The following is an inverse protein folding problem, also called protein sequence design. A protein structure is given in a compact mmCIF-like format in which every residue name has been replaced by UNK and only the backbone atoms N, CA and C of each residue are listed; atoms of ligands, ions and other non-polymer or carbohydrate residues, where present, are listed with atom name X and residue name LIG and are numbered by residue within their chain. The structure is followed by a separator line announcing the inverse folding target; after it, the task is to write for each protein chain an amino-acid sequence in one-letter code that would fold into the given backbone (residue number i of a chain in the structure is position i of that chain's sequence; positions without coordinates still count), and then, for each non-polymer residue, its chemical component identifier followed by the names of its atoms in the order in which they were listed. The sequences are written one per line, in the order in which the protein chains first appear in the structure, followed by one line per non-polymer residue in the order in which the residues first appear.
data_IF_990353594059
#
_entry.id   IF_990353594059
#
_cell.length_a   1.000
_cell.length_b   1.000
_cell.length_c   1.000
_cell.angle_alpha   90.00
_cell.angle_beta   90.00
_cell.angle_gamma   90.00
#
_symmetry.space_group_name_H-M   'P 1'
#
loop_
_entity.id
_entity.type
_entity.pdbx_description
1 polymer ?
#
# COMPACT_ATOMS: atom_id res chain seq x y z
N UNK A 1 -45.63 -9.28 -14.88
CA UNK A 1 -43.93 -9.44 -15.15
C UNK A 1 -43.55 -9.66 -13.81
N UNK A 2 -43.28 -10.82 -13.31
CA UNK A 2 -42.56 -11.04 -11.72
C UNK A 2 -41.11 -10.57 -11.95
N UNK A 3 -40.98 -9.48 -10.95
CA UNK A 3 -39.94 -8.64 -10.70
C UNK A 3 -38.71 -10.11 -10.24
N UNK A 4 -37.75 -10.10 -10.78
CA UNK A 4 -36.32 -10.97 -10.87
C UNK A 4 -36.22 -10.89 -9.46
N UNK A 5 -36.11 -9.61 -8.40
CA UNK A 5 -35.78 -9.78 -7.31
C UNK A 5 -36.82 -10.41 -6.09
N UNK A 6 -37.57 -11.32 -6.57
CA UNK A 6 -38.47 -11.98 -5.64
C UNK A 6 -38.47 -13.26 -6.01
N UNK A 7 -37.52 -13.65 -6.83
CA UNK A 7 -36.99 -15.10 -7.11
C UNK A 7 -35.96 -15.46 -5.83
N UNK A 8 -35.21 -14.98 -4.90
CA UNK A 8 -33.98 -14.93 -4.43
C UNK A 8 -34.64 -15.78 -2.78
N UNK A 9 -34.05 -16.65 -2.93
CA UNK A 9 -34.42 -17.16 -1.46
C UNK A 9 -34.22 -16.02 -0.49
N UNK A 10 -35.17 -15.90 0.89
CA UNK A 10 -34.76 -14.98 1.56
C UNK A 10 -33.80 -15.53 2.97
N UNK A 11 -32.97 -15.30 2.24
CA UNK A 11 -31.64 -15.92 3.38
C UNK A 11 -31.14 -14.83 4.37
N UNK A 12 -30.87 -15.27 5.58
CA UNK A 12 -30.80 -14.92 6.74
C UNK A 12 -29.43 -13.36 6.95
N UNK A 13 -29.66 -12.34 7.34
CA UNK A 13 -28.50 -11.66 7.04
C UNK A 13 -27.14 -12.35 7.75
N UNK A 14 -26.21 -12.03 7.05
CA UNK A 14 -24.83 -12.61 7.58
C UNK A 14 -24.82 -11.46 8.95
N UNK A 15 -23.82 -12.54 9.90
CA UNK A 15 -24.01 -12.33 11.32
C UNK A 15 -22.53 -11.35 11.51
N UNK A 16 -22.59 -10.12 12.22
CA UNK A 16 -22.10 -8.93 12.94
C UNK A 16 -20.87 -9.91 13.30
N UNK A 17 -20.27 -10.18 13.06
CA UNK A 17 -19.01 -11.10 13.62
C UNK A 17 -17.50 -10.25 13.13
N UNK A 18 -16.58 -9.66 13.99
CA UNK A 18 -15.17 -9.23 13.36
C UNK A 18 -14.85 -9.93 12.21
N UNK A 19 -15.19 -8.85 11.04
CA UNK A 19 -14.71 -9.10 9.87
C UNK A 19 -13.20 -9.14 9.58
N UNK A 20 -12.51 -9.72 9.02
CA UNK A 20 -10.73 -10.07 8.74
C UNK A 20 -10.71 -9.49 7.19
N UNK A 21 -10.06 -8.47 6.88
CA UNK A 21 -9.75 -8.27 5.32
C UNK A 21 -8.55 -8.87 5.54
N UNK A 22 -8.55 -9.51 4.21
CA UNK A 22 -7.44 -9.88 3.17
C UNK A 22 -7.29 -9.85 1.90
N UNK A 23 -6.20 -9.34 1.42
CA UNK A 23 -5.87 -8.93 0.09
C UNK A 23 -4.83 -10.26 -0.06
N UNK A 24 -5.47 -10.54 -1.86
CA UNK A 24 -4.84 -11.48 -2.49
C UNK A 24 -4.97 -11.22 -4.08
N UNK A 25 -5.20 -12.64 -5.06
CA UNK A 25 -5.28 -12.58 -6.13
C UNK A 25 -6.43 -14.13 -6.57
N UNK A 26 -7.18 -13.89 -7.19
CA UNK A 26 -8.24 -14.60 -7.42
C UNK A 26 -6.82 -16.12 -8.28
N UNK A 27 -7.18 -17.31 -7.80
CA UNK A 27 -6.09 -18.47 -8.84
C UNK A 27 -7.47 -19.16 -9.38
N UNK A 28 -8.77 -19.11 -8.83
CA UNK A 28 -9.58 -20.36 -9.24
C UNK A 28 -11.16 -19.33 -8.97
N UNK A 29 -12.01 -19.21 -9.48
CA UNK A 29 -13.65 -19.21 -9.32
C UNK A 29 -14.57 -20.61 -9.80
N UNK A 30 -15.27 -21.17 -8.79
CA UNK A 30 -15.48 -22.22 -8.37
C UNK A 30 -17.25 -21.86 -8.22
N UNK A 31 -17.74 -21.27 -9.47
CA UNK A 31 -19.16 -20.71 -9.84
C UNK A 31 -20.51 -22.31 -9.54
N UNK A 32 -19.47 -23.47 -9.13
CA UNK A 32 -20.50 -24.63 -8.73
C UNK A 32 -21.17 -24.61 -7.11
N UNK A 33 -20.05 -24.22 -6.91
CA UNK A 33 -19.83 -24.05 -5.36
C UNK A 33 -19.84 -22.75 -4.56
N UNK A 34 -20.16 -21.61 -5.59
CA UNK A 34 -19.64 -20.41 -5.08
C UNK A 34 -18.28 -20.10 -3.95
N UNK A 35 -17.31 -20.61 -4.70
CA UNK A 35 -15.93 -20.31 -3.52
C UNK A 35 -14.81 -19.63 -4.32
N UNK A 36 -14.39 -18.76 -3.53
CA UNK A 36 -12.95 -18.08 -4.56
C UNK A 36 -11.93 -19.28 -3.64
N UNK A 37 -10.71 -19.68 -4.71
CA UNK A 37 -9.81 -20.04 -4.30
C UNK A 37 -8.29 -18.76 -4.28
N UNK A 38 -7.99 -18.08 -3.06
CA UNK A 38 -7.32 -16.92 -3.39
C UNK A 38 -5.80 -17.40 -3.11
N UNK A 39 -4.71 -16.63 -3.54
CA UNK A 39 -3.50 -16.32 -3.05
C UNK A 39 -3.60 -15.07 -2.04
N UNK A 40 -3.04 -15.59 -1.09
CA UNK A 40 -2.93 -14.33 -0.03
C UNK A 40 -1.73 -13.77 0.03
N UNK A 41 -1.74 -12.42 -0.37
CA UNK A 41 -0.06 -11.41 0.10
C UNK A 41 0.39 -12.00 1.02
N UNK A 42 1.61 -12.33 1.04
CA UNK A 42 2.43 -12.93 2.17
C UNK A 42 2.37 -14.32 3.15
N UNK A 43 1.47 -14.88 2.14
CA UNK A 43 0.66 -15.99 2.67
C UNK A 43 0.51 -17.12 1.57
N UNK A 44 -0.08 -18.62 2.01
CA UNK A 44 -0.53 -19.63 1.44
C UNK A 44 -1.85 -19.02 0.38
N UNK A 45 -2.85 -20.06 0.44
CA UNK A 45 -3.79 -20.46 -0.89
C UNK A 45 -4.79 -20.38 0.42
N UNK A 46 -6.38 -19.71 0.17
CA UNK A 46 -7.12 -20.01 1.11
C UNK A 46 -8.65 -19.76 0.00
N UNK A 47 -9.42 -20.66 0.53
CA UNK A 47 -10.92 -20.63 0.11
C UNK A 47 -11.95 -19.97 0.97
N UNK A 48 -12.58 -19.13 0.20
CA UNK A 48 -13.58 -18.28 0.91
C UNK A 48 -14.93 -18.46 -0.30
N UNK A 49 -15.54 -19.01 0.44
CA UNK A 49 -17.33 -18.31 0.40
C UNK A 49 -17.56 -17.52 -0.31
N UNK A 50 -18.49 -17.33 -1.28
CA UNK A 50 -19.68 -16.25 -1.74
C UNK A 50 -20.78 -16.75 -1.79
N UNK A 51 -21.60 -15.26 -1.73
CA UNK A 51 -23.38 -16.12 -1.62
C UNK A 51 -24.38 -14.95 -2.22
N UNK A 52 -25.50 -14.54 -2.85
CA UNK A 52 -26.05 -13.91 -3.18
C UNK A 52 -26.26 -12.26 -2.10
N UNK A 53 -25.91 -12.74 -0.69
CA UNK A 53 -25.06 -11.58 0.22
C UNK A 53 -24.22 -10.57 0.10
N UNK A 54 -22.98 -11.35 -1.08
CA UNK A 54 -21.92 -10.80 -1.19
C UNK A 54 -21.80 -9.76 -1.91
N UNK A 55 -21.44 -8.29 -0.78
CA UNK A 55 -21.24 -7.42 -2.09
C UNK A 55 -20.12 -7.59 -2.96
N UNK A 56 -20.11 -7.05 -4.17
CA UNK A 56 -19.02 -6.99 -5.04
C UNK A 56 -18.89 -5.72 -5.99
N UNK A 57 -18.06 -5.61 -5.91
CA UNK A 57 -17.20 -4.24 -6.26
C UNK A 57 -16.42 -3.95 -7.26
N UNK A 58 -16.16 -3.28 -8.23
CA UNK A 58 -15.19 -2.79 -9.18
C UNK A 58 -14.96 -2.36 -9.09
N UNK A 59 -13.61 -1.48 -8.20
CA UNK A 59 -13.45 -0.01 -8.18
C UNK A 59 -14.49 0.15 -6.89
N UNK A 60 -15.08 1.53 -7.42
CA UNK A 60 -16.29 1.95 -7.11
C UNK A 60 -17.53 1.47 -7.54
N UNK A 61 -17.71 1.22 -8.81
CA UNK A 61 -19.15 0.54 -9.13
C UNK A 61 -19.46 -1.08 -8.70
N UNK A 62 -20.67 -1.34 -8.19
CA UNK A 62 -21.01 -2.19 -7.80
C UNK A 62 -21.35 -3.25 -9.10
N UNK A 63 -20.41 -4.87 -8.51
CA UNK A 63 -20.21 -5.51 -9.41
C UNK A 63 -20.83 -6.68 -9.44
N UNK A 64 -20.60 -8.09 -9.76
CA UNK A 64 -21.41 -9.48 -9.97
C UNK A 64 -20.84 -10.61 -9.82
N UNK A 65 -21.00 -11.62 -9.23
CA UNK A 65 -20.28 -12.79 -9.84
C UNK A 65 -19.91 -13.49 -10.50
N UNK A 66 -20.51 -13.07 -11.91
CA UNK A 66 -20.01 -13.35 -13.05
C UNK A 66 -18.40 -11.88 -13.55
N UNK A 67 -18.27 -11.15 -12.65
CA UNK A 67 -17.53 -10.27 -13.39
C UNK A 67 -15.87 -10.13 -12.38
N UNK A 68 -16.26 -11.31 -11.44
CA UNK A 68 -15.04 -11.68 -10.62
C UNK A 68 -14.10 -13.08 -11.60
N UNK A 69 -12.90 -13.02 -11.84
CA UNK A 69 -12.01 -13.65 -12.70
C UNK A 69 -10.70 -14.02 -11.99
N UNK A 70 -10.05 -15.47 -12.51
CA UNK A 70 -9.01 -15.26 -12.18
C UNK A 70 -7.82 -14.59 -12.52
N UNK A 71 -6.60 -14.07 -11.68
CA UNK A 71 -5.97 -13.37 -12.28
C UNK A 71 -6.31 -11.91 -11.50
N UNK A 72 -7.75 -11.63 -10.98
CA UNK A 72 -7.78 -10.67 -10.24
C UNK A 72 -7.29 -10.06 -9.07
N UNK A 73 -7.25 -9.35 -8.81
CA UNK A 73 -6.94 -8.55 -7.54
C UNK A 73 -7.76 -8.41 -6.47
N UNK A 74 -8.09 -9.01 -5.55
CA UNK A 74 -9.19 -8.28 -4.48
C UNK A 74 -8.48 -8.36 -3.17
N UNK A 75 -9.52 -7.23 -2.04
CA UNK A 75 -9.91 -7.11 -0.83
C UNK A 75 -10.92 -7.74 -0.95
N UNK A 76 -11.02 -8.53 0.40
CA UNK A 76 -12.14 -9.68 0.53
C UNK A 76 -12.42 -9.22 2.53
N UNK A 77 -13.82 -8.50 2.89
CA UNK A 77 -13.87 -8.33 4.09
C UNK A 77 -14.49 -10.00 4.43
N UNK A 78 -13.79 -10.92 5.14
CA UNK A 78 -14.33 -12.10 5.32
C UNK A 78 -14.54 -11.88 6.83
N UNK A 79 -15.94 -12.77 7.12
CA UNK A 79 -16.25 -13.60 8.18
C UNK A 79 -16.41 -14.81 8.40
N UNK A 80 -16.28 -15.17 9.56
CA UNK A 80 -16.23 -16.91 10.08
C UNK A 80 -17.37 -17.40 10.23
N UNK A 81 -18.22 -18.08 9.05
CA UNK A 81 -19.10 -19.03 9.86
C UNK A 81 -19.09 -20.48 10.13
N UNK A 82 -18.96 -20.60 11.61
CA UNK A 82 -18.63 -22.21 11.43
C UNK A 82 -17.15 -22.40 11.25
N UNK A 83 -16.56 -23.22 10.62
CA UNK A 83 -15.47 -24.02 10.00
C UNK A 83 -15.54 -23.04 8.63
N UNK A 84 -16.03 -22.18 7.76
CA UNK A 84 -16.10 -21.83 6.69
C UNK A 84 -16.21 -20.55 7.20
N UNK A 85 -15.10 -19.53 5.60
CA UNK A 85 -14.51 -18.22 5.75
C UNK A 85 -15.67 -17.64 4.58
N UNK A 86 -16.52 -17.18 4.52
CA UNK A 86 -17.36 -16.28 3.88
C UNK A 86 -17.07 -14.68 3.75
N UNK A 87 -17.33 -14.49 2.35
CA UNK A 87 -16.67 -13.31 1.91
C UNK A 87 -18.17 -12.14 2.38
N UNK A 88 -17.96 -10.99 2.94
CA UNK A 88 -18.84 -10.29 3.50
C UNK A 88 -18.74 -9.05 1.90
N UNK A 89 -18.25 -8.16 1.61
CA UNK A 89 -17.60 -8.01 0.05
C UNK A 89 -16.38 -8.38 -0.34
N UNK A 90 -16.70 -8.14 -1.57
CA UNK A 90 -15.14 -8.48 -2.15
C UNK A 90 -15.10 -7.25 -2.79
N UNK A 91 -13.86 -6.66 -3.17
CA UNK A 91 -13.38 -5.30 -3.61
C UNK A 91 -12.90 -6.09 -4.82
N UNK A 92 -13.11 -5.85 -6.11
CA UNK A 92 -11.88 -6.25 -7.46
C UNK A 92 -11.43 -5.06 -7.67
N UNK A 93 -9.92 -4.82 -7.15
CA UNK A 93 -9.03 -4.16 -7.69
C UNK A 93 -9.33 -4.38 -8.81
N UNK A 94 -9.78 -3.02 -10.05
CA UNK A 94 -10.14 -3.32 -11.40
C UNK A 94 -9.05 -4.05 -12.23
N UNK A 95 -9.43 -4.22 -13.02
CA UNK A 95 -8.56 -4.20 -14.44
C UNK A 95 -8.26 -2.72 -14.56
N UNK A 96 -7.73 -1.52 -13.51
CA UNK A 96 -7.43 0.02 -13.26
C UNK A 96 -6.57 -0.09 -14.46
N UNK A 97 -7.04 0.37 -15.55
CA UNK A 97 -5.81 0.87 -16.28
C UNK A 97 -5.05 1.70 -15.48
N UNK A 98 -4.81 1.46 -14.30
CA UNK A 98 -3.76 2.47 -13.57
C UNK A 98 -3.79 2.12 -11.80
N UNK A 99 -2.42 1.71 -11.48
CA UNK A 99 -2.07 1.42 -10.31
C UNK A 99 -1.47 2.27 -10.21
N UNK A 100 -1.47 2.55 -8.26
CA UNK A 100 -0.20 3.44 -7.77
C UNK A 100 0.44 2.34 -6.53
N UNK A 101 1.87 2.69 -6.58
CA UNK A 101 2.47 1.78 -5.45
C UNK A 101 3.67 2.74 -4.97
N UNK A 102 3.94 2.97 -4.10
CA UNK A 102 5.58 3.37 -3.54
C UNK A 102 6.00 2.17 -2.94
N UNK A 103 7.52 2.60 -3.56
CA UNK A 103 8.44 1.98 -2.48
C UNK A 103 9.58 2.34 -3.05
N UNK A 104 10.98 1.46 -2.57
CA UNK A 104 12.18 1.91 -2.88
C UNK A 104 12.78 1.03 -4.43
N UNK A 105 13.42 1.95 -5.04
CA UNK A 105 14.18 1.39 -6.06
C UNK A 105 15.25 0.12 -5.65
N UNK A 106 15.04 -0.71 -6.60
CA UNK A 106 16.06 -1.87 -6.78
C UNK A 106 16.99 -1.77 -7.72
N UNK A 107 16.52 -1.28 -8.84
CA UNK A 107 16.95 -0.92 -10.15
C UNK A 107 16.55 -0.53 -10.65
N UNK A 108 17.25 0.13 -11.96
CA UNK A 108 16.23 -0.09 -13.02
C UNK A 108 17.73 0.37 -13.98
N UNK A 109 16.60 -0.61 -15.33
CA UNK A 109 17.40 -0.85 -16.39
C UNK A 109 17.17 -0.51 -18.07
N UNK A 110 18.23 0.45 -17.79
CA UNK A 110 17.64 1.59 -19.32
C UNK A 110 17.99 0.60 -21.09
N UNK A 111 18.42 -0.47 -20.49
CA UNK A 111 18.63 -1.31 -22.13
C UNK A 111 17.19 -1.86 -22.15
N UNK A 112 15.90 -1.94 -21.28
CA UNK A 112 14.67 -2.59 -20.93
C UNK A 112 14.10 -1.33 -20.81
N UNK A 113 14.27 -0.48 -20.14
CA UNK A 113 12.91 0.68 -20.06
C UNK A 113 12.00 -0.14 -18.89
N UNK A 114 12.84 -0.73 -17.75
CA UNK A 114 12.65 -1.61 -16.64
C UNK A 114 13.11 -1.32 -15.57
N UNK A 115 11.71 -0.84 -14.37
CA UNK A 115 12.33 -0.17 -13.20
C UNK A 115 11.93 -1.58 -12.57
N UNK A 116 12.74 -1.42 -11.21
CA UNK A 116 12.35 -2.43 -10.38
C UNK A 116 12.20 -2.07 -9.17
N UNK A 117 10.67 -2.09 -8.43
CA UNK A 117 10.37 -1.42 -7.66
C UNK A 117 10.38 -2.65 -6.17
N UNK A 118 10.10 -2.53 -4.87
CA UNK A 118 9.78 -2.66 -3.65
C UNK A 118 9.48 -2.13 -3.29
N UNK A 119 7.94 -2.74 -3.52
CA UNK A 119 6.44 -1.92 -3.18
C UNK A 119 6.57 -2.63 -1.38
N UNK A 120 6.50 -1.23 -0.73
CA UNK A 120 6.37 -1.12 1.10
C UNK A 120 4.89 -2.13 1.13
N UNK A 121 4.37 -2.65 0.27
CA UNK A 121 2.78 -3.29 0.89
C UNK A 121 2.95 -4.93 0.03
N UNK A 122 4.06 -5.12 -0.42
CA UNK A 122 4.61 -6.51 -1.26
C UNK A 122 5.69 -7.26 -0.95
N UNK A 123 5.96 -8.76 -0.30
CA UNK A 123 7.37 -9.04 -0.41
C UNK A 123 7.82 -8.90 -1.82
N UNK A 124 7.46 -9.36 -3.03
CA UNK A 124 7.75 -9.43 -3.94
C UNK A 124 8.03 -8.23 -5.28
N UNK A 125 9.34 -8.45 -5.83
CA UNK A 125 9.81 -6.78 -6.24
C UNK A 125 8.71 -7.01 -7.61
N UNK A 126 8.01 -5.59 -7.82
CA UNK A 126 7.57 -5.32 -8.91
C UNK A 126 8.18 -4.72 -10.59
N UNK A 127 8.18 -5.12 -11.71
CA UNK A 127 8.38 -4.73 -12.55
C UNK A 127 7.81 -3.72 -13.29
N UNK A 128 8.12 -2.81 -13.36
CA UNK A 128 7.29 -2.05 -14.29
C UNK A 128 8.68 -1.12 -15.54
N UNK A 129 7.34 -0.53 -16.43
CA UNK A 129 8.27 -0.64 -17.54
C UNK A 129 7.89 1.27 -17.87
N UNK A 130 9.00 1.94 -17.99
CA UNK A 130 9.44 3.57 -18.61
C UNK A 130 8.73 3.19 -20.09
N UNK A 131 7.93 4.63 -19.96
CA UNK A 131 7.75 4.66 -21.78
C UNK A 131 7.63 6.24 -22.50
N UNK A 132 7.97 6.77 -23.26
CA UNK A 132 8.08 7.87 -23.97
C UNK A 132 7.39 8.98 -22.69
N UNK A 133 6.34 8.01 -22.78
CA UNK A 133 5.34 9.13 -21.98
C UNK A 133 5.05 9.27 -20.36
N UNK A 134 5.96 8.14 -20.26
CA UNK A 134 6.47 8.14 -18.41
C UNK A 134 6.75 9.68 -18.15
N UNK A 135 6.09 10.42 -17.36
CA UNK A 135 6.51 11.64 -16.57
C UNK A 135 7.24 10.97 -15.02
N UNK A 136 8.41 11.87 -15.29
CA UNK A 136 9.85 11.67 -13.89
C UNK A 136 9.71 13.24 -13.41
N UNK A 137 9.53 13.12 -11.72
CA UNK A 137 9.58 14.51 -11.28
C UNK A 137 10.05 14.29 -9.52
N UNK A 138 10.39 15.11 -9.55
CA UNK A 138 11.26 15.65 -8.39
C UNK A 138 10.82 17.13 -7.49
N UNK A 139 10.09 17.21 -6.19
CA UNK A 139 9.28 18.03 -5.98
C UNK A 139 8.96 19.01 -6.79
N UNK A 140 8.15 18.84 -8.00
CA UNK A 140 7.03 18.83 -8.54
C UNK A 140 8.40 19.50 -10.04
N UNK A 141 9.24 19.59 -10.44
CA UNK A 141 9.96 19.62 -11.48
C UNK A 141 10.63 18.26 -11.86
N UNK A 142 10.41 18.79 -13.67
CA UNK A 142 11.36 17.13 -14.08
C UNK A 142 12.45 16.27 -13.58
N UNK A 143 12.45 15.57 -13.78
CA UNK A 143 13.40 15.04 -13.25
C UNK A 143 14.06 13.70 -14.26
N UNK A 144 15.35 13.34 -13.89
CA UNK A 144 16.07 12.59 -14.86
C UNK A 144 16.18 10.81 -14.46
N UNK A 145 16.10 9.82 -15.88
CA UNK A 145 16.03 8.61 -15.37
C UNK A 145 17.68 7.93 -14.11
N UNK A 146 18.66 8.75 -14.25
CA UNK A 146 19.84 8.63 -13.87
C UNK A 146 19.68 8.96 -12.52
N UNK A 147 18.41 9.70 -11.79
CA UNK A 147 18.25 9.26 -10.32
C UNK A 147 17.54 8.64 -9.91
N UNK A 148 17.02 7.44 -10.67
CA UNK A 148 16.20 6.39 -10.31
C UNK A 148 17.54 5.20 -9.85
N UNK A 149 18.50 5.80 -8.75
CA UNK A 149 19.38 4.70 -8.33
C UNK A 149 18.78 3.83 -7.26
N UNK A 150 19.34 2.58 -6.53
CA UNK A 150 19.05 1.93 -6.32
C UNK A 150 18.78 2.33 -4.62
N UNK A 151 17.63 2.18 -3.81
CA UNK A 151 17.43 2.67 -2.72
C UNK A 151 16.65 4.18 -2.61
N UNK A 152 16.43 4.50 -4.05
CA UNK A 152 15.27 5.78 -4.56
C UNK A 152 14.27 5.40 -3.92
N UNK A 153 13.58 6.34 -2.89
CA UNK A 153 12.45 6.00 -2.68
C UNK A 153 11.25 6.63 -3.29
N UNK A 154 10.07 6.43 -4.34
CA UNK A 154 9.28 6.52 -5.26
C UNK A 154 8.00 6.43 -5.36
N UNK A 155 7.20 7.35 -5.25
CA UNK A 155 5.55 7.23 -5.80
C UNK A 155 5.33 6.67 -7.31
N UNK A 156 4.63 5.85 -7.56
CA UNK A 156 4.28 5.69 -9.27
C UNK A 156 2.84 5.29 -9.40
N UNK A 157 2.53 6.15 -11.08
CA UNK A 157 1.24 5.75 -11.04
C UNK A 157 1.67 4.65 -12.26
N UNK A 158 0.60 3.74 -12.64
CA UNK A 158 1.17 2.90 -13.89
C UNK A 158 -0.14 2.30 -14.33
N UNK A 159 -0.49 1.77 -15.35
CA UNK A 159 -1.55 1.27 -16.30
C UNK A 159 -1.04 -0.13 -16.18
N UNK A 160 -1.84 -0.98 -15.94
CA UNK A 160 -1.74 -2.79 -17.00
C UNK A 160 -2.35 -2.32 -17.91
N UNK A 161 -1.41 -3.08 -18.93
CA UNK A 161 -1.76 -3.30 -20.48
C UNK A 161 -1.60 -4.45 -20.55
N UNK A 162 -2.60 -5.77 -20.74
CA UNK A 162 -2.28 -7.39 -21.07
C UNK A 162 -1.51 -7.78 -20.04
N UNK A 163 0.17 -7.95 -20.51
CA UNK A 163 1.23 -8.10 -19.55
C UNK A 163 1.86 -7.04 -18.89
N UNK A 164 2.16 -6.12 -19.03
CA UNK A 164 3.02 -5.04 -19.36
C UNK A 164 2.22 -4.05 -17.99
N UNK A 165 3.00 -3.27 -17.32
CA UNK A 165 2.63 -2.14 -16.08
C UNK A 165 3.36 -1.08 -16.63
N UNK A 166 2.93 -0.31 -17.87
CA UNK A 166 3.31 0.89 -17.65
C UNK A 166 3.43 2.26 -17.39
N UNK A 167 4.56 2.97 -16.59
CA UNK A 167 4.52 3.49 -15.54
C UNK A 167 3.92 5.26 -16.88
N UNK A 168 2.81 5.70 -15.71
CA UNK A 168 2.79 6.90 -16.46
C UNK A 168 3.04 8.43 -15.36
N UNK A 169 3.32 7.96 -14.25
CA UNK A 169 4.52 9.19 -13.53
C UNK A 169 5.64 8.17 -13.00
N UNK A 170 6.03 8.97 -12.35
CA UNK A 170 7.38 8.65 -11.09
C UNK A 170 7.42 9.85 -10.28
N UNK A 171 7.44 10.12 -9.02
CA UNK A 171 7.64 11.25 -8.06
C UNK A 171 8.90 10.55 -7.04
N UNK A 172 9.52 11.11 -7.41
CA UNK A 172 10.94 11.01 -6.35
C UNK A 172 10.65 11.65 -5.50
N UNK A 173 10.41 10.79 -4.16
CA UNK A 173 10.77 11.36 -2.63
C UNK A 173 11.71 11.42 -1.84
N UNK A 174 12.50 10.37 -2.40
CA UNK A 174 13.67 10.47 -1.48
C UNK A 174 14.90 9.76 -2.35
N UNK A 175 16.06 10.47 -2.47
CA UNK A 175 17.26 9.77 -2.98
C UNK A 175 18.12 9.81 -2.24
N UNK A 176 18.78 8.63 -1.58
CA UNK A 176 19.66 7.99 -0.83
C UNK A 176 20.78 9.07 -0.49
N UNK A 177 20.93 9.37 0.90
CA UNK A 177 21.99 10.85 1.24
C UNK A 177 21.40 12.26 1.30
N UNK A 178 20.01 12.31 0.91
CA UNK A 178 19.56 13.40 1.35
C UNK A 178 19.03 13.31 2.34
N UNK A 179 19.00 14.96 2.95
CA UNK A 179 18.28 15.33 4.41
C UNK A 179 17.21 16.25 4.27
N UNK A 180 16.73 15.85 5.20
CA UNK A 180 15.08 16.32 5.40
C UNK A 180 14.53 17.14 6.82
N UNK A 181 13.77 17.72 7.02
CA UNK A 181 13.51 18.79 8.02
C UNK A 181 11.91 18.00 8.54
N UNK A 182 11.68 17.47 9.14
CA UNK A 182 10.54 17.04 9.68
C UNK A 182 10.25 18.20 11.22
N UNK A 183 8.97 18.55 11.11
CA UNK A 183 8.38 19.12 12.44
C UNK A 183 7.49 18.96 12.94
N UNK A 184 6.73 18.34 14.04
CA UNK A 184 5.47 18.27 14.22
C UNK A 184 5.57 17.61 15.93
N UNK A 185 3.88 16.74 15.90
CA UNK A 185 3.86 16.04 17.18
C UNK A 185 4.50 14.70 17.06
N UNK A 186 5.23 14.34 18.37
CA UNK A 186 5.48 12.60 18.28
C UNK A 186 3.75 12.14 18.81
N UNK A 187 3.63 10.86 17.76
CA UNK A 187 2.42 9.90 18.03
C UNK A 187 3.33 9.35 18.95
N UNK A 188 4.29 8.61 18.82
CA UNK A 188 4.99 7.17 19.48
C UNK A 188 6.67 7.24 19.36
N UNK A 189 6.79 6.89 20.58
CA UNK A 189 8.69 6.76 20.62
C UNK A 189 8.45 5.20 22.05
N UNK A 190 9.66 4.88 20.60
CA UNK A 190 10.15 3.85 21.32
C UNK A 190 11.72 3.82 21.74
N UNK A 191 12.33 4.00 22.42
CA UNK A 191 13.85 4.00 22.71
C UNK A 191 14.26 2.81 22.69
N UNK A 192 13.58 1.59 22.91
CA UNK A 192 14.53 0.69 22.67
C UNK A 192 15.08 0.26 21.20
N UNK A 193 13.85 0.35 20.31
CA UNK A 193 13.92 0.16 19.20
C UNK A 193 14.75 1.20 18.19
N UNK A 194 14.54 2.38 18.97
CA UNK A 194 15.39 3.50 18.52
C UNK A 194 14.23 4.54 17.46
N UNK A 195 13.04 4.44 17.42
CA UNK A 195 12.44 4.66 16.47
C UNK A 195 11.28 5.74 16.88
N UNK A 196 11.30 6.81 16.76
CA UNK A 196 10.22 7.67 16.92
C UNK A 196 9.08 8.08 15.76
N UNK A 197 7.90 8.41 15.70
CA UNK A 197 6.96 8.15 14.64
C UNK A 197 6.70 9.96 15.12
N UNK A 198 6.45 10.60 13.92
CA UNK A 198 6.05 12.11 14.05
C UNK A 198 5.24 12.36 13.24
N UNK A 199 4.01 13.09 13.34
CA UNK A 199 3.15 13.53 12.82
C UNK A 199 3.52 14.96 12.05
N UNK A 200 3.94 14.81 10.89
CA UNK A 200 4.23 16.67 10.50
C UNK A 200 3.21 17.12 10.41
N UNK A 201 3.61 18.65 10.61
CA UNK A 201 2.69 19.55 10.68
C UNK A 201 2.70 20.31 9.31
N UNK A 202 3.59 20.28 8.85
CA UNK A 202 3.65 20.64 6.89
C UNK A 202 2.53 19.65 6.06
N UNK A 203 2.45 18.56 6.08
CA UNK A 203 1.65 18.04 5.02
C UNK A 203 0.87 17.11 5.91
N UNK A 204 0.68 16.78 7.26
CA UNK A 204 -0.22 16.00 7.89
C UNK A 204 -0.01 14.57 7.86
N UNK A 205 1.34 14.14 7.51
CA UNK A 205 1.57 12.67 7.38
C UNK A 205 2.57 12.20 8.76
N UNK A 206 2.65 11.19 8.32
CA UNK A 206 3.10 10.41 9.33
C UNK A 206 4.63 9.10 8.77
N UNK A 207 5.58 10.01 9.62
CA UNK A 207 6.66 9.51 9.47
C UNK A 207 7.81 8.97 10.88
N UNK A 208 7.89 7.53 10.14
CA UNK A 208 9.12 7.05 11.06
C UNK A 208 10.25 7.42 10.78
N UNK A 209 10.85 7.62 12.08
CA UNK A 209 12.15 8.17 12.19
C UNK A 209 13.39 7.30 12.80
N UNK A 210 14.38 7.15 12.58
CA UNK A 210 15.27 6.47 13.43
C UNK A 210 16.50 6.98 14.05
N UNK A 211 16.04 6.62 15.23
CA UNK A 211 16.84 7.39 16.21
C UNK A 211 18.39 6.63 16.62
N UNK A 212 19.44 7.12 16.79
CA UNK A 212 20.18 6.48 16.76
C UNK A 212 20.73 7.13 18.55
N UNK A 213 20.54 6.76 19.92
CA UNK A 213 21.38 7.03 21.11
C UNK A 213 22.76 7.57 21.31
N UNK A 214 23.54 6.61 20.08
CA UNK A 214 25.00 7.02 20.15
C UNK A 214 25.41 8.28 19.84
N UNK A 215 24.87 8.21 18.94
CA UNK A 215 24.59 10.01 17.98
C UNK A 215 23.80 11.26 18.48
N UNK A 216 22.77 11.34 18.98
CA UNK A 216 21.51 11.76 19.30
C UNK A 216 21.27 12.14 20.96
N UNK A 217 21.65 13.14 21.63
CA UNK A 217 21.38 13.43 22.92
C UNK A 217 19.62 13.50 22.99
N UNK A 218 19.27 12.31 23.88
CA UNK A 218 17.64 12.52 24.15
C UNK A 218 17.30 13.54 25.39
N UNK A 219 16.43 14.29 25.24
CA UNK A 219 16.32 15.40 25.67
C UNK A 219 14.94 14.33 26.68
N UNK A 220 14.59 14.78 27.57
CA UNK A 220 13.89 14.54 28.99
C UNK A 220 12.86 14.88 28.69
N UNK A 221 12.01 15.51 27.95
CA UNK A 221 10.82 16.63 27.47
C UNK A 221 10.35 15.49 26.04
N UNK A 222 11.07 14.80 25.88
CA UNK A 222 10.92 13.67 24.12
C UNK A 222 10.03 12.61 24.93
N UNK A 223 8.74 13.07 24.53
CA UNK A 223 7.53 12.26 24.97
C UNK A 223 6.44 12.24 23.71
N UNK A 224 5.46 11.44 23.91
CA UNK A 224 4.05 11.21 23.04
C UNK A 224 3.51 12.51 23.49
N UNK A 225 3.01 13.27 22.06
CA UNK A 225 2.38 14.29 22.52
C UNK A 225 3.57 15.82 22.21
N UNK A 226 5.13 15.54 22.64
CA UNK A 226 6.19 16.85 22.04
C UNK A 226 5.75 16.93 21.08
N UNK A 227 5.76 18.55 21.28
CA UNK A 227 6.72 18.62 19.74
C UNK A 227 8.16 18.93 19.32
N UNK A 228 8.67 18.50 17.93
CA UNK A 228 9.66 18.66 18.06
C UNK A 228 10.20 18.51 16.43
N UNK A 229 11.67 18.78 16.08
CA UNK A 229 12.26 19.42 15.01
C UNK A 229 13.21 18.26 14.75
N UNK A 230 13.11 17.91 13.97
CA UNK A 230 14.36 16.49 13.74
C UNK A 230 15.13 16.98 11.83
N UNK A 231 16.10 16.84 11.59
CA UNK A 231 17.02 16.09 10.51
C UNK A 231 17.28 14.85 10.53
N UNK A 232 16.82 14.43 9.57
CA UNK A 232 16.85 13.39 9.31
C UNK A 232 16.84 13.02 7.91
N UNK A 233 18.45 12.06 7.38
CA UNK A 233 19.07 11.33 6.50
C UNK A 233 18.15 10.29 6.10
N UNK A 234 18.13 10.42 4.67
CA UNK A 234 17.04 9.03 4.16
C UNK A 234 18.90 8.41 3.84
N UNK A 235 18.79 6.74 4.20
CA UNK A 235 19.88 5.86 3.97
C UNK A 235 19.44 4.92 2.71
N UNK A 236 18.03 5.26 1.96
CA UNK A 236 17.78 4.17 1.12
C UNK A 236 17.27 3.46 1.12
N UNK A 237 16.53 3.08 2.65
CA UNK A 237 15.57 2.23 3.41
C UNK A 237 14.70 3.04 4.40
N UNK A 238 15.02 3.83 4.88
CA UNK A 238 14.54 4.74 6.33
C UNK A 238 15.11 6.28 6.41
N UNK A 239 14.57 6.94 7.26
CA UNK A 239 14.88 8.40 8.23
C UNK A 239 15.86 7.65 8.93
N UNK A 240 16.67 8.38 9.25
CA UNK A 240 17.82 8.12 10.08
C UNK A 240 18.14 9.64 11.11
N UNK A 241 18.03 10.00 12.09
CA UNK A 241 17.90 11.34 12.56
C UNK A 241 19.45 11.48 12.72
N UNK A 242 19.72 12.76 12.63
CA UNK A 242 21.32 13.38 12.85
C UNK A 242 20.85 14.53 13.70
N UNK A 243 19.83 15.49 13.92
CA UNK A 243 19.41 16.10 15.22
C UNK A 243 18.14 16.12 15.75
N UNK A 244 17.69 15.95 16.66
CA UNK A 244 16.27 16.32 17.04
C UNK A 244 16.26 17.55 18.36
N UNK A 245 15.39 18.07 18.21
CA UNK A 245 15.28 19.10 19.19
C UNK A 245 13.79 19.23 19.70
N UNK A 246 13.71 19.24 20.78
CA UNK A 246 12.17 19.72 21.58
C UNK A 246 11.65 20.66 21.77
N UNK A 247 10.91 21.46 20.92
CA UNK A 247 10.31 22.83 20.55
C UNK A 247 9.66 22.85 22.20
N UNK A 248 9.93 24.01 22.64
CA UNK A 248 9.15 24.68 23.75
C UNK A 248 8.16 25.06 23.38
N UNK A 249 6.87 23.96 24.21
CA UNK A 249 5.46 24.88 24.26
C UNK A 249 5.36 26.28 24.37
N UNK A 250 4.32 26.51 23.42
CA UNK A 250 4.61 28.15 23.33
C UNK A 250 3.10 28.31 24.34
#
# INVERSE_FOLDING_TARGET
VLDPASLLPDLPSLPRSKASLIGGTIKKVDRVRDQLTLQIFGAGKMKVLFDPRTQIFRGETPGSAPDLHAGDRVYVDTILEGSNIFARNIRVAGPSAGGRSQGVVVGYHADKNELVLRDLLSPDPVKLRLTSDTLLVRDGRPAFASQLVPGTLVDVNFVTQKNSRDLRQISILAVPGSDFTFGGEVVSLDLHIGLLVLKSSSDHKTYEIYLDPAVITIDDRLRSGADVTTVANFDGSRYVARSLTVNSAK
#
